data_IF_377900598765
#
_entry.id   IF_377900598765
#
_cell.length_a   1.000
_cell.length_b   1.000
_cell.length_c   1.000
_cell.angle_alpha   90.00
_cell.angle_beta   90.00
_cell.angle_gamma   90.00
#
_symmetry.space_group_name_H-M   'P 1'
#
loop_
_entity.id
_entity.type
_entity.pdbx_description
1 polymer ?
#
# COMPACT_ATOMS: atom_id res chain seq x y z
N UNK A 1 0.39 4.96 -9.77
CA UNK A 1 -0.57 4.40 -9.34
C UNK A 1 -1.75 6.02 -8.12
N UNK A 2 -2.73 5.86 -8.68
CA UNK A 2 -3.61 6.89 -7.88
C UNK A 2 -4.23 6.34 -6.59
N UNK A 3 -3.63 6.84 -5.89
CA UNK A 3 -3.78 6.62 -3.94
C UNK A 3 -4.11 8.29 -3.37
N UNK A 4 -4.09 8.19 -2.10
CA UNK A 4 -4.69 9.85 -1.32
C UNK A 4 -3.35 10.27 -1.34
N UNK A 5 -2.12 9.73 -0.80
CA UNK A 5 -0.58 10.20 -0.80
C UNK A 5 -0.63 10.78 -1.84
N UNK A 6 -0.61 10.44 -3.28
CA UNK A 6 -0.10 11.00 -4.57
C UNK A 6 -0.92 12.31 -4.76
N UNK A 7 -2.27 11.81 -4.94
CA UNK A 7 -3.14 13.11 -4.81
C UNK A 7 -2.79 14.38 -4.25
N UNK A 8 -2.39 14.09 -2.87
CA UNK A 8 -2.22 14.97 -1.79
C UNK A 8 -0.80 15.72 -2.59
N UNK A 9 -0.12 14.99 -2.77
CA UNK A 9 1.31 15.22 -3.17
C UNK A 9 1.51 16.18 -4.88
N UNK A 10 0.78 15.49 -5.21
CA UNK A 10 -0.11 16.40 -6.31
C UNK A 10 -0.75 17.65 -6.68
N UNK A 11 -1.21 18.13 -5.28
CA UNK A 11 -1.81 19.31 -4.99
C UNK A 11 -0.81 19.81 -4.33
N UNK A 12 0.17 19.52 -3.39
CA UNK A 12 1.40 20.27 -2.97
C UNK A 12 2.54 20.79 -3.72
N UNK A 13 2.81 19.58 -4.88
CA UNK A 13 3.47 20.41 -6.24
C UNK A 13 2.94 21.62 -6.56
N UNK A 14 1.94 21.39 -6.52
CA UNK A 14 1.14 22.43 -7.78
C UNK A 14 0.37 24.12 -6.74
N UNK A 15 0.00 23.82 -5.66
CA UNK A 15 -0.60 24.68 -4.71
C UNK A 15 0.45 24.99 -3.50
N UNK A 16 1.39 24.24 -3.50
CA UNK A 16 2.29 24.64 -1.93
C UNK A 16 3.37 25.56 -2.36
N UNK A 17 3.83 26.38 -1.57
CA UNK A 17 4.65 27.39 -0.94
C UNK A 17 5.95 26.97 -1.56
N UNK A 18 6.18 27.83 -3.14
CA UNK A 18 7.86 27.41 -3.37
C UNK A 18 9.24 27.72 -2.56
N UNK A 19 8.74 28.13 -1.57
CA UNK A 19 9.70 28.51 -0.64
C UNK A 19 8.89 27.81 0.39
N UNK A 20 9.89 26.78 1.24
CA UNK A 20 9.53 26.58 2.80
C UNK A 20 9.09 27.62 4.01
N UNK A 21 7.66 27.47 4.10
CA UNK A 21 7.57 28.51 5.62
C UNK A 21 8.61 28.39 6.10
N UNK A 22 9.10 29.38 6.99
CA UNK A 22 9.94 29.84 7.66
C UNK A 22 9.26 29.28 9.15
N UNK A 23 10.72 28.27 9.38
CA UNK A 23 10.36 27.49 10.35
C UNK A 23 10.33 28.48 11.85
N UNK A 24 9.30 28.25 12.91
CA UNK A 24 9.18 29.34 13.92
C UNK A 24 10.05 29.63 14.61
N UNK A 25 10.91 30.88 14.28
CA UNK A 25 13.00 31.06 14.99
C UNK A 25 12.33 31.10 16.80
N UNK A 26 13.15 30.17 17.21
CA UNK A 26 12.94 30.07 18.55
C UNK A 26 13.30 31.67 19.55
N UNK A 27 12.56 31.73 19.85
CA UNK A 27 12.55 33.55 20.60
C UNK A 27 13.84 33.44 21.48
N UNK A 28 14.83 34.02 20.78
CA UNK A 28 15.91 34.50 21.54
C UNK A 28 15.90 35.40 22.94
N UNK A 29 16.27 35.23 23.33
CA UNK A 29 16.88 36.11 24.91
C UNK A 29 16.09 36.53 25.99
N UNK A 30 17.11 36.65 27.65
CA UNK A 30 18.42 37.08 27.10
C UNK A 30 19.20 35.96 28.56
N UNK A 31 20.56 36.09 28.06
CA UNK A 31 21.77 35.37 28.84
C UNK A 31 21.86 36.17 30.31
N UNK A 32 22.73 35.48 31.44
CA UNK A 32 23.93 36.27 32.08
C UNK A 32 24.95 35.96 31.82
N UNK A 33 26.24 37.12 31.13
CA UNK A 33 27.01 37.00 31.46
C UNK A 33 28.18 36.11 32.67
N UNK A 34 29.21 35.93 31.77
CA UNK A 34 30.77 35.78 32.18
C UNK A 34 30.99 34.69 33.20
N UNK A 35 32.17 34.08 32.95
CA UNK A 35 33.83 33.91 33.28
C UNK A 35 34.35 32.76 33.06
N UNK A 36 35.39 33.06 32.80
CA UNK A 36 37.10 32.58 32.26
C UNK A 36 37.08 30.64 32.58
N UNK A 37 37.85 30.60 31.26
CA UNK A 37 38.72 29.44 30.95
C UNK A 37 39.66 29.35 31.84
N UNK A 38 40.47 28.05 31.34
CA UNK A 38 41.00 27.20 30.18
C UNK A 38 41.39 26.21 30.25
N UNK A 39 41.84 25.64 29.17
CA UNK A 39 42.83 24.46 28.54
C UNK A 39 43.03 23.15 29.02
N UNK A 40 42.87 22.05 28.32
CA UNK A 40 43.84 21.57 27.30
C UNK A 40 43.15 20.06 27.33
N UNK A 41 43.16 19.78 25.77
CA UNK A 41 43.61 18.45 24.77
C UNK A 41 44.79 18.12 24.61
N UNK A 42 45.35 16.71 24.39
CA UNK A 42 44.85 15.45 24.23
C UNK A 42 46.23 14.12 24.07
N UNK A 43 45.85 13.29 24.35
CA UNK A 43 46.85 12.16 23.93
C UNK A 43 47.85 10.91 24.37
N UNK A 44 47.10 10.30 24.79
CA UNK A 44 48.14 8.68 24.08
C UNK A 44 48.77 8.19 24.93
N UNK A 45 48.90 6.70 25.42
CA UNK A 45 49.77 5.41 25.13
C UNK A 45 49.23 4.17 25.87
N UNK A 46 48.87 3.40 25.03
CA UNK A 46 49.54 2.08 24.61
C UNK A 46 50.07 0.62 25.52
N UNK A 47 49.61 -0.14 25.56
CA UNK A 47 50.31 -1.51 25.64
C UNK A 47 51.06 -2.08 26.44
N UNK A 48 50.55 -3.56 26.60
CA UNK A 48 51.48 -4.85 26.61
C UNK A 48 50.91 -5.23 27.71
N UNK A 49 50.58 -6.79 27.76
CA UNK A 49 50.89 -8.49 27.28
C UNK A 49 51.12 -8.63 29.25
N UNK A 50 50.75 -9.87 29.03
CA UNK A 50 51.16 -10.95 28.59
C UNK A 50 50.39 -12.15 29.77
N UNK A 51 49.20 -12.98 29.39
CA UNK A 51 49.85 -14.39 29.08
C UNK A 51 49.70 -15.32 30.30
N UNK A 52 48.89 -16.11 30.54
CA UNK A 52 49.09 -17.47 30.60
C UNK A 52 47.38 -18.16 31.07
N UNK A 53 47.22 -18.84 30.41
CA UNK A 53 46.94 -19.93 29.75
C UNK A 53 46.32 -20.94 31.13
N UNK A 54 45.08 -21.42 30.69
CA UNK A 54 44.24 -22.50 29.84
C UNK A 54 44.92 -23.69 30.51
N UNK A 55 43.43 -24.12 31.37
CA UNK A 55 43.25 -25.60 31.11
C UNK A 55 41.63 -25.98 31.95
N UNK A 56 40.75 -25.47 30.92
CA UNK A 56 38.97 -25.85 31.18
C UNK A 56 38.75 -25.43 29.57
N UNK A 57 39.06 -25.19 28.41
CA UNK A 57 38.19 -25.71 27.38
C UNK A 57 38.57 -26.83 26.92
N UNK A 58 37.31 -27.74 26.64
CA UNK A 58 36.76 -28.74 25.88
C UNK A 58 35.12 -29.18 25.62
N UNK A 59 34.35 -29.11 26.27
CA UNK A 59 32.71 -29.12 26.62
C UNK A 59 32.21 -28.61 26.38
N UNK A 60 32.20 -27.03 26.72
CA UNK A 60 30.89 -26.38 27.08
C UNK A 60 30.94 -25.25 25.50
N UNK A 61 31.86 -25.43 24.57
CA UNK A 61 31.92 -24.56 23.57
C UNK A 61 31.32 -24.80 22.38
N UNK A 62 30.23 -25.64 22.51
CA UNK A 62 29.32 -26.14 21.33
C UNK A 62 27.97 -26.30 21.68
N UNK A 63 27.31 -25.48 22.56
CA UNK A 63 25.64 -25.19 22.60
C UNK A 63 25.68 -23.89 22.52
N UNK A 64 26.78 -22.83 23.40
CA UNK A 64 26.70 -21.63 23.51
C UNK A 64 26.87 -20.95 21.97
N UNK A 65 27.62 -21.29 20.82
CA UNK A 65 28.48 -20.70 19.69
C UNK A 65 26.46 -21.16 18.98
N UNK A 66 25.67 -21.76 18.86
CA UNK A 66 24.48 -21.66 17.83
C UNK A 66 23.08 -21.04 18.54
N UNK A 67 23.03 -20.76 20.21
CA UNK A 67 22.20 -19.40 20.45
C UNK A 67 22.63 -18.20 20.52
N UNK A 68 24.13 -17.90 20.33
CA UNK A 68 24.98 -16.54 20.15
C UNK A 68 24.82 -16.15 18.70
N UNK A 69 24.86 -16.92 17.77
CA UNK A 69 24.84 -17.15 16.12
C UNK A 69 22.52 -16.75 15.98
N UNK A 70 22.04 -17.23 16.60
CA UNK A 70 20.87 -16.75 16.66
C UNK A 70 19.98 -15.62 16.87
N UNK A 71 20.80 -15.38 17.91
CA UNK A 71 20.57 -13.91 18.99
C UNK A 71 21.10 -12.87 17.88
N UNK A 72 22.34 -12.71 17.70
CA UNK A 72 22.98 -11.97 16.39
C UNK A 72 22.38 -11.77 14.82
N UNK A 73 21.59 -13.18 14.62
CA UNK A 73 21.40 -12.80 13.34
C UNK A 73 19.56 -12.03 13.27
N UNK A 74 19.41 -12.74 14.61
CA UNK A 74 18.01 -12.20 14.69
C UNK A 74 17.92 -10.11 15.15
N UNK A 75 19.30 -9.87 15.98
CA UNK A 75 19.33 -8.95 15.99
C UNK A 75 19.82 -7.68 14.69
N UNK A 76 20.60 -8.34 14.35
CA UNK A 76 20.79 -8.09 12.62
C UNK A 76 19.94 -7.65 11.85
N UNK A 77 19.02 -8.77 11.57
CA UNK A 77 17.81 -7.91 11.26
C UNK A 77 16.77 -6.80 11.50
N UNK A 78 17.00 -7.04 13.13
CA UNK A 78 16.08 -5.77 13.44
C UNK A 78 16.57 -4.33 13.63
N UNK A 79 18.17 -4.67 13.10
CA UNK A 79 19.04 -3.41 13.42
C UNK A 79 18.96 -2.98 11.61
N UNK A 80 19.04 -4.07 10.94
CA UNK A 80 18.62 -3.45 9.23
C UNK A 80 17.27 -3.25 8.97
N UNK A 81 16.19 -3.71 9.46
CA UNK A 81 14.91 -3.16 9.52
C UNK A 81 15.03 -1.83 9.90
N UNK A 82 15.49 -1.60 11.28
CA UNK A 82 15.76 0.28 11.42
C UNK A 82 16.48 0.94 10.79
N UNK A 83 17.77 0.82 10.03
CA UNK A 83 18.30 1.13 9.22
C UNK A 83 17.88 1.40 7.53
N UNK A 84 16.60 0.73 7.59
CA UNK A 84 15.74 0.67 6.16
C UNK A 84 14.65 1.50 6.65
N UNK A 85 14.92 2.47 7.81
CA UNK A 85 13.64 3.52 7.74
C UNK A 85 13.61 4.66 6.55
N UNK A 86 13.16 4.72 5.73
CA UNK A 86 13.25 5.53 4.58
C UNK A 86 12.89 6.74 5.18
N UNK A 87 14.24 8.13 4.83
CA UNK A 87 14.12 8.98 5.09
C UNK A 87 12.39 9.46 5.46
N UNK A 88 12.01 10.35 6.60
CA UNK A 88 10.85 10.42 7.19
C UNK A 88 10.69 11.81 5.55
N UNK A 89 8.83 11.26 5.21
CA UNK A 89 8.69 12.10 3.99
C UNK A 89 8.63 13.37 5.17
N UNK A 90 8.45 14.96 4.69
CA UNK A 90 8.76 16.18 4.64
C UNK A 90 7.45 16.05 5.24
N UNK A 91 6.98 16.95 6.25
CA UNK A 91 5.52 17.03 6.55
C UNK A 91 4.62 18.04 5.08
N UNK A 92 3.69 18.06 4.64
CA UNK A 92 2.76 18.76 3.91
C UNK A 92 3.24 19.95 4.23
N UNK A 93 3.26 21.22 3.60
CA UNK A 93 2.91 22.70 3.61
C UNK A 93 1.85 23.28 3.77
N UNK A 94 1.28 22.76 2.75
CA UNK A 94 0.21 23.28 2.52
C UNK A 94 -1.07 22.59 3.42
N UNK A 95 -2.66 22.85 3.82
CA UNK A 95 -3.42 22.42 4.08
C UNK A 95 -4.72 21.85 2.82
N UNK A 96 -5.71 20.73 2.97
CA UNK A 96 -6.31 20.41 1.82
C UNK A 96 -7.51 21.57 1.82
N UNK A 97 -7.62 22.51 3.23
CA UNK A 97 -8.78 23.81 3.66
C UNK A 97 -8.29 25.37 2.86
N UNK A 98 -7.04 24.92 2.36
CA UNK A 98 -6.56 26.40 1.71
C UNK A 98 -6.80 25.91 0.36
N UNK A 99 -6.82 24.88 -0.54
CA UNK A 99 -6.33 24.49 -2.15
C UNK A 99 -7.56 25.51 -2.79
N UNK A 100 -8.61 25.86 -2.30
CA UNK A 100 -9.57 26.81 -2.94
C UNK A 100 -8.66 28.38 -2.99
N UNK A 101 -8.12 28.27 -2.06
CA UNK A 101 -7.55 30.35 -1.67
C UNK A 101 -6.19 30.06 -3.02
N UNK A 102 -5.47 28.98 -2.90
CA UNK A 102 -4.29 28.78 -3.44
C UNK A 102 -3.78 29.36 -4.65
N UNK A 103 -3.07 29.96 -5.02
CA UNK A 103 -2.51 30.61 -6.26
C UNK A 103 -1.98 29.58 -6.99
N UNK A 104 -2.58 29.37 -8.69
CA UNK A 104 -2.35 28.15 -9.59
C UNK A 104 -1.60 28.70 -10.12
N UNK A 105 -0.05 28.19 -10.20
CA UNK A 105 1.28 28.33 -11.23
C UNK A 105 0.62 28.65 -12.80
N UNK A 106 1.62 29.66 -13.53
CA UNK A 106 1.32 29.92 -14.96
C UNK A 106 1.62 28.73 -15.26
N UNK A 107 2.73 28.08 -14.91
CA UNK A 107 3.84 26.93 -15.86
C UNK A 107 2.82 26.14 -15.73
N UNK A 108 1.57 25.76 -14.86
CA UNK A 108 0.32 24.37 -14.78
C UNK A 108 0.34 24.01 -16.67
N UNK A 109 0.85 22.81 -16.64
CA UNK A 109 0.47 22.53 -18.08
C UNK A 109 -1.36 21.85 -18.23
N UNK A 110 -1.61 22.61 -19.81
CA UNK A 110 -3.02 22.14 -19.72
C UNK A 110 -3.79 20.99 -19.45
N UNK A 111 -2.78 20.00 -19.58
CA UNK A 111 -2.96 18.46 -19.55
C UNK A 111 -2.38 17.98 -18.46
N UNK A 112 -2.53 17.24 -17.60
CA UNK A 112 -1.51 16.53 -16.41
C UNK A 112 -1.25 14.96 -17.42
N UNK A 113 -0.07 14.35 -16.61
CA UNK A 113 0.27 13.25 -17.83
C UNK A 113 -0.87 12.06 -16.74
N UNK A 114 -1.72 11.34 -17.66
CA UNK A 114 -2.09 10.37 -17.01
C UNK A 114 -2.09 9.36 -16.37
N UNK A 115 -2.83 8.99 -15.44
CA UNK A 115 -2.65 8.27 -14.16
C UNK A 115 -3.54 6.61 -13.76
N UNK A 116 -3.50 5.86 -13.31
CA UNK A 116 -3.85 4.62 -13.35
C UNK A 116 -4.47 4.36 -11.83
N UNK A 117 -5.45 4.59 -11.24
CA UNK A 117 -6.12 3.33 -9.88
C UNK A 117 -5.34 2.00 -10.12
N UNK A 118 -4.80 1.83 -9.41
CA UNK A 118 -4.12 0.17 -9.18
C UNK A 118 -5.15 -0.24 -7.98
N UNK A 119 -5.68 -1.33 -8.56
CA UNK A 119 -6.58 -2.00 -6.59
C UNK A 119 -5.08 -2.90 -6.36
N UNK A 120 -5.00 -2.76 -4.62
CA UNK A 120 -4.57 -3.54 -3.82
C UNK A 120 -5.44 -4.09 -2.61
N UNK A 121 -6.08 -5.23 -3.00
CA UNK A 121 -7.22 -5.70 -2.56
C UNK A 121 -6.37 -6.73 -1.04
N UNK A 122 -5.41 -5.60 -0.13
CA UNK A 122 -4.95 -6.23 1.35
C UNK A 122 -5.97 -6.39 2.35
N UNK A 123 -6.18 -7.53 2.71
CA UNK A 123 -7.02 -7.66 4.15
C UNK A 123 -6.12 -8.55 4.82
N UNK A 124 -5.98 -8.44 6.51
CA UNK A 124 -5.36 -9.08 7.18
C UNK A 124 -6.48 -9.60 8.71
N UNK A 125 -5.15 -10.34 9.13
CA UNK A 125 -6.30 -10.89 10.27
C UNK A 125 -7.02 -12.39 10.06
N UNK A 126 -6.96 -12.96 11.18
CA UNK A 126 -7.80 -15.03 10.90
C UNK A 126 -9.19 -14.87 10.65
N UNK A 127 -10.07 -13.88 11.18
CA UNK A 127 -11.48 -13.97 11.02
C UNK A 127 -11.57 -13.42 9.22
N UNK A 128 -10.99 -13.03 8.56
CA UNK A 128 -11.18 -12.67 7.36
C UNK A 128 -10.59 -13.59 6.49
N UNK A 129 -9.76 -14.85 6.89
CA UNK A 129 -9.42 -16.00 6.59
C UNK A 129 -10.37 -16.00 5.02
N UNK A 130 -12.17 -16.57 5.44
CA UNK A 130 -12.58 -17.18 3.98
C UNK A 130 -12.72 -16.21 3.62
N UNK A 131 -12.72 -14.57 3.62
CA UNK A 131 -12.66 -13.37 2.31
C UNK A 131 -11.25 -13.62 1.66
N UNK A 132 -10.12 -14.20 2.04
CA UNK A 132 -8.79 -14.42 1.57
C UNK A 132 -8.75 -15.24 1.08
N UNK A 133 -9.58 -16.59 1.06
CA UNK A 133 -9.91 -17.92 0.32
C UNK A 133 -10.89 -17.51 -0.52
N UNK A 134 -12.20 -16.64 -0.54
CA UNK A 134 -12.88 -16.39 -2.09
C UNK A 134 -11.69 -15.21 -2.98
N UNK A 135 -10.97 -14.60 -2.11
CA UNK A 135 -10.25 -13.70 -2.66
C UNK A 135 -9.22 -14.68 -3.94
N UNK A 136 -8.52 -15.39 -3.09
CA UNK A 136 -7.46 -16.14 -3.71
C UNK A 136 -8.18 -16.92 -5.03
N UNK A 137 -9.02 -17.68 -4.86
CA UNK A 137 -10.15 -18.25 -5.95
C UNK A 137 -10.04 -17.29 -6.54
N UNK A 138 -10.90 -15.83 -6.47
CA UNK A 138 -11.33 -15.36 -7.43
C UNK A 138 -9.93 -14.06 -8.29
N UNK A 139 -8.52 -14.17 -7.99
CA UNK A 139 -7.62 -13.71 -8.23
C UNK A 139 -7.51 -13.42 -9.60
N UNK A 140 -8.12 -14.24 -10.51
CA UNK A 140 -8.00 -13.92 -11.71
C UNK A 140 -9.08 -12.86 -12.61
N UNK A 141 -9.96 -12.59 -11.93
CA UNK A 141 -11.27 -11.22 -11.93
C UNK A 141 -9.65 -9.93 -11.59
N UNK A 142 -9.33 -10.08 -10.52
CA UNK A 142 -8.50 -8.68 -9.66
C UNK A 142 -7.16 -8.90 -11.38
N UNK A 143 -6.75 -10.01 -11.91
CA UNK A 143 -5.32 -9.88 -12.52
C UNK A 143 -5.68 -9.79 -14.12
N UNK A 144 -7.18 -9.73 -14.31
CA UNK A 144 -7.61 -9.15 -15.68
C UNK A 144 -8.01 -7.79 -15.38
N UNK A 145 -8.61 -7.20 -14.88
CA UNK A 145 -8.77 -6.13 -14.00
C UNK A 145 -7.59 -4.98 -14.20
N UNK A 146 -6.21 -5.39 -13.21
CA UNK A 146 -4.65 -4.72 -13.08
C UNK A 146 -4.40 -5.16 -14.89
N UNK A 147 -4.65 -6.08 -15.49
CA UNK A 147 -4.21 -6.38 -17.00
C UNK A 147 -4.47 -5.39 -17.45
N UNK A 148 -6.20 -5.24 -17.64
CA UNK A 148 -7.00 -3.42 -18.50
C UNK A 148 -5.91 -2.86 -17.85
N UNK A 149 -6.01 -2.17 -16.61
CA UNK A 149 -5.15 -0.75 -16.60
C UNK A 149 -3.41 -0.64 -17.12
N UNK A 150 -2.98 -2.14 -16.98
CA UNK A 150 -1.85 -1.82 -17.57
C UNK A 150 -2.14 -1.69 -19.11
N UNK A 151 -2.30 -2.30 -20.07
CA UNK A 151 -2.81 -2.49 -21.03
C UNK A 151 -3.62 -1.24 -22.06
N UNK A 152 -4.50 -0.30 -21.01
CA UNK A 152 -4.62 0.89 -21.24
C UNK A 152 -3.55 1.71 -21.34
N UNK A 153 -2.36 1.68 -20.28
CA UNK A 153 -0.98 3.12 -20.13
C UNK A 153 -0.35 2.10 -21.33
N UNK A 154 -0.21 0.88 -21.59
CA UNK A 154 0.58 0.37 -22.77
C UNK A 154 -0.15 1.06 -23.72
N UNK A 155 -0.80 1.28 -24.34
CA UNK A 155 -1.25 1.88 -25.31
C UNK A 155 -1.45 3.10 -25.21
N UNK A 156 -1.26 4.05 -24.21
CA UNK A 156 -1.28 5.68 -24.03
C UNK A 156 -2.55 5.79 -24.36
N UNK A 157 -3.72 5.00 -24.37
CA UNK A 157 -5.12 5.48 -24.29
C UNK A 157 -5.69 5.83 -22.87
N UNK A 158 -6.23 7.37 -23.11
CA UNK A 158 -6.48 8.25 -22.03
C UNK A 158 -7.86 9.31 -22.28
N UNK A 159 -8.56 8.69 -21.45
CA UNK A 159 -9.65 9.83 -20.64
C UNK A 159 -9.64 11.06 -19.85
N UNK A 160 -10.58 11.87 -19.76
CA UNK A 160 -11.18 12.84 -18.68
C UNK A 160 -11.81 12.01 -17.84
N UNK A 161 -11.23 12.48 -16.62
CA UNK A 161 -12.36 11.78 -15.86
C UNK A 161 -13.56 12.50 -15.40
N UNK A 162 -14.36 11.51 -15.21
CA UNK A 162 -15.89 11.31 -15.50
C UNK A 162 -16.45 12.84 -14.01
N UNK A 163 -17.11 13.59 -14.23
CA UNK A 163 -17.48 14.03 -13.40
C UNK A 163 -19.29 13.51 -12.87
N UNK A 164 -19.59 13.26 -11.41
CA UNK A 164 -20.23 12.34 -11.27
C UNK A 164 -21.57 13.41 -11.86
N UNK A 165 -22.67 12.41 -12.67
CA UNK A 165 -23.60 13.50 -13.12
C UNK A 165 -24.78 13.79 -12.23
N UNK A 166 -24.94 15.04 -12.31
CA UNK A 166 -25.73 16.28 -11.47
C UNK A 166 -27.35 15.46 -11.21
N UNK A 167 -27.13 14.70 -10.21
CA UNK A 167 -28.90 13.85 -10.21
C UNK A 167 -28.89 12.46 -9.77
N UNK A 168 -27.72 11.38 -9.88
CA UNK A 168 -27.82 10.36 -9.24
C UNK A 168 -27.90 10.34 -7.92
N UNK A 169 -29.21 10.49 -7.27
CA UNK A 169 -29.27 10.76 -5.81
C UNK A 169 -28.90 8.98 -5.35
N UNK A 170 -27.62 9.14 -5.09
CA UNK A 170 -26.79 8.29 -4.04
C UNK A 170 -26.53 9.12 -2.93
N UNK A 171 -26.68 8.30 -1.91
CA UNK A 171 -26.19 9.30 -0.38
C UNK A 171 -24.48 9.35 0.14
N UNK A 172 -23.62 9.88 -0.88
CA UNK A 172 -22.37 9.93 -1.37
C UNK A 172 -22.70 11.66 -2.21
N UNK A 173 -23.42 12.54 -1.74
CA UNK A 173 -23.20 13.90 -2.43
C UNK A 173 -21.93 14.67 -2.49
N UNK A 174 -21.02 14.09 -0.98
CA UNK A 174 -19.54 14.60 -1.04
C UNK A 174 -18.82 14.20 -2.11
N UNK A 175 -18.58 12.74 -2.52
CA UNK A 175 -17.76 11.85 -3.51
C UNK A 175 -18.55 12.57 -4.90
N UNK A 176 -18.03 13.85 -5.23
CA UNK A 176 -18.71 14.42 -6.54
C UNK A 176 -17.80 13.92 -7.68
N UNK A 177 -16.36 13.45 -7.93
CA UNK A 177 -15.39 13.36 -8.66
C UNK A 177 -15.16 12.13 -8.35
N UNK A 178 -15.18 11.44 -9.84
CA UNK A 178 -14.45 9.60 -9.88
C UNK A 178 -13.27 9.59 -9.07
N UNK A 179 -12.87 10.40 -8.99
CA UNK A 179 -11.43 10.32 -8.52
C UNK A 179 -11.92 9.67 -6.62
N UNK A 180 -12.66 10.39 -6.38
CA UNK A 180 -12.92 9.94 -4.99
C UNK A 180 -13.26 8.61 -4.72
N UNK A 181 -14.71 8.01 -5.73
CA UNK A 181 -15.23 6.97 -5.32
C UNK A 181 -14.44 6.02 -5.69
N UNK A 182 -12.91 6.30 -6.78
CA UNK A 182 -12.48 5.22 -7.27
C UNK A 182 -11.77 4.32 -6.39
N UNK A 183 -11.15 4.60 -4.95
CA UNK A 183 -10.38 4.20 -4.06
C UNK A 183 -11.38 3.97 -2.89
N UNK A 184 -12.79 4.36 -2.69
CA UNK A 184 -13.86 4.20 -1.68
C UNK A 184 -13.97 2.77 -0.74
N UNK A 185 -14.01 1.85 -1.91
CA UNK A 185 -13.96 0.31 -1.79
C UNK A 185 -12.85 -0.44 -1.36
N UNK A 186 -11.47 0.11 -1.51
CA UNK A 186 -9.92 -0.18 -0.67
C UNK A 186 -10.26 0.26 0.75
N UNK A 187 -11.06 1.54 1.13
CA UNK A 187 -10.35 2.06 2.38
C UNK A 187 -11.14 1.40 3.44
N UNK A 188 -11.94 0.79 2.87
CA UNK A 188 -12.70 -0.45 4.21
C UNK A 188 -11.89 -1.70 4.12
N UNK A 189 -11.18 -2.00 3.68
CA UNK A 189 -9.98 -3.06 3.87
C UNK A 189 -8.75 -1.97 4.40
N UNK A 190 -8.27 -1.07 4.73
CA UNK A 190 -7.06 -0.87 5.53
C UNK A 190 -7.32 -1.23 6.81
N UNK A 191 -5.95 -1.31 7.42
CA UNK A 191 -5.73 -1.76 8.80
C UNK A 191 -6.38 -0.57 9.89
N UNK A 192 -7.08 -1.24 11.16
CA UNK A 192 -7.26 -0.30 12.04
C UNK A 192 -6.68 0.67 12.50
N UNK A 193 -5.17 0.21 12.21
CA UNK A 193 -4.26 0.96 13.03
C UNK A 193 -4.04 2.16 12.30
N UNK A 194 -4.37 2.48 10.72
CA UNK A 194 -4.85 3.46 10.08
C UNK A 194 -5.84 4.64 10.43
N UNK A 195 -6.72 4.21 11.11
CA UNK A 195 -7.92 5.13 11.39
C UNK A 195 -7.94 5.10 13.30
N UNK A 196 -6.81 4.98 13.98
CA UNK A 196 -6.32 5.55 14.92
C UNK A 196 -5.58 6.63 15.29
N UNK A 197 -6.31 7.43 15.89
CA UNK A 197 -5.96 8.56 16.45
C UNK A 197 -4.77 8.60 17.14
N UNK A 198 -3.55 9.89 16.53
CA UNK A 198 -2.49 9.79 17.38
C UNK A 198 -2.79 10.25 18.69
N UNK A 199 -2.19 9.76 19.60
CA UNK A 199 -2.28 9.79 20.90
C UNK A 199 -1.23 11.67 21.32
N UNK A 200 -2.23 12.21 22.19
CA UNK A 200 -1.36 13.95 22.03
C UNK A 200 0.24 13.47 22.19
N UNK A 201 1.13 14.39 21.92
CA UNK A 201 2.33 14.18 22.16
C UNK A 201 2.62 14.61 23.81
N UNK A 202 3.08 13.03 24.75
CA UNK A 202 3.27 12.97 26.27
C UNK A 202 4.30 14.94 26.57
N UNK A 203 3.56 15.41 27.41
CA UNK A 203 4.24 17.01 27.50
C UNK A 203 5.56 16.94 28.05
N UNK A 204 6.20 17.69 26.99
CA UNK A 204 7.71 17.54 27.49
C UNK A 204 8.89 17.34 26.05
N UNK A 205 8.03 17.05 25.15
CA UNK A 205 9.01 16.69 23.96
C UNK A 205 8.47 17.66 22.60
N UNK A 206 9.65 18.59 21.93
CA UNK A 206 9.57 19.61 20.80
C UNK A 206 8.22 18.98 19.95
N UNK A 207 7.07 19.86 20.06
CA UNK A 207 5.81 19.50 18.97
C UNK A 207 6.35 19.43 17.33
N UNK A 208 6.88 18.10 16.86
CA UNK A 208 6.33 17.92 15.62
C UNK A 208 5.50 18.89 15.19
N UNK A 209 5.59 19.45 13.90
CA UNK A 209 4.35 19.89 13.34
C UNK A 209 3.51 18.62 13.16
N UNK A 210 2.15 18.68 13.57
CA UNK A 210 1.28 16.98 13.20
C UNK A 210 1.40 16.82 12.06
N UNK A 211 1.85 15.44 12.33
CA UNK A 211 1.87 15.20 10.16
C UNK A 211 0.32 14.41 10.13
N UNK A 212 -0.20 15.14 9.16
CA UNK A 212 -1.37 14.70 7.98
C UNK A 212 -1.41 13.64 8.21
N UNK A 213 -2.65 12.78 8.62
CA UNK A 213 -3.07 11.63 8.54
C UNK A 213 -3.96 11.80 7.37
N UNK A 214 -3.06 11.14 5.92
CA UNK A 214 -3.84 11.48 4.67
C UNK A 214 -4.70 10.37 4.41
N UNK A 215 -4.59 9.20 5.13
CA UNK A 215 -5.47 8.01 4.79
C UNK A 215 -6.58 8.20 5.38
N UNK A 216 -7.13 8.41 6.26
CA UNK A 216 -8.28 8.39 6.90
C UNK A 216 -9.39 9.52 6.54
N UNK A 217 -8.70 10.78 6.08
CA UNK A 217 -9.08 11.54 5.99
C UNK A 217 -10.06 11.57 4.34
N UNK A 218 -11.09 12.09 4.15
CA UNK A 218 -11.33 11.71 2.91
C UNK A 218 -10.65 12.62 1.97
N UNK A 219 -10.79 12.02 0.43
CA UNK A 219 -10.11 12.39 -0.74
C UNK A 219 -10.62 14.02 -1.16
N UNK A 220 -9.72 15.05 -1.02
CA UNK A 220 -10.21 16.13 -1.06
C UNK A 220 -9.57 16.50 -2.51
N UNK A 221 -10.13 17.37 -3.76
CA UNK A 221 -9.64 18.08 -4.65
C UNK A 221 -9.74 19.37 -5.55
N UNK A 222 -8.68 19.73 -5.60
CA UNK A 222 -8.72 20.94 -6.08
C UNK A 222 -9.58 20.93 -7.76
N UNK A 223 -10.71 21.39 -7.97
CA UNK A 223 -11.70 21.89 -9.39
C UNK A 223 -10.56 21.89 -10.70
N UNK A 224 -9.32 22.90 -10.46
CA UNK A 224 -8.57 23.36 -11.67
C UNK A 224 -7.56 22.04 -11.37
N UNK A 225 -7.23 21.74 -10.62
CA UNK A 225 -6.03 20.41 -11.32
C UNK A 225 -7.22 19.12 -11.82
N UNK A 226 -8.21 18.84 -11.33
CA UNK A 226 -8.88 17.41 -11.47
C UNK A 226 -9.24 17.61 -13.01
N UNK A 227 -9.70 18.92 -13.30
CA UNK A 227 -10.33 18.95 -14.77
C UNK A 227 -9.01 18.73 -15.68
N UNK A 228 -7.82 18.83 -15.27
CA UNK A 228 -6.68 18.43 -16.12
C UNK A 228 -6.04 17.21 -15.85
N UNK A 229 -6.63 16.55 -14.77
CA UNK A 229 -6.05 14.98 -14.63
C UNK A 229 -6.47 14.16 -16.16
N UNK A 230 -6.18 12.85 -16.04
CA UNK A 230 -6.65 12.35 -17.07
C UNK A 230 -6.41 10.86 -16.79
N UNK A 231 -7.48 9.93 -17.01
CA UNK A 231 -7.25 7.86 -16.34
C UNK A 231 -6.78 7.61 -18.09
N UNK A 232 -6.33 6.65 -17.59
CA UNK A 232 -5.78 5.47 -18.12
C UNK A 232 -7.39 4.65 -18.83
N UNK A 233 -7.49 4.48 -19.78
CA UNK A 233 -8.81 3.94 -20.28
C UNK A 233 -8.91 2.94 -21.56
N UNK A 234 -8.84 1.74 -21.89
CA UNK A 234 -8.94 1.05 -22.89
C UNK A 234 -10.13 1.48 -23.97
N UNK A 235 -9.63 1.24 -25.39
CA UNK A 235 -10.76 1.96 -26.19
C UNK A 235 -11.95 0.87 -26.00
N UNK A 236 -13.16 1.21 -26.40
CA UNK A 236 -14.08 0.04 -26.16
C UNK A 236 -14.44 -0.78 -27.39
N UNK A 237 -13.59 -0.76 -28.60
CA UNK A 237 -12.65 -1.46 -29.79
C UNK A 237 -12.13 -2.69 -29.48
N UNK A 238 -10.99 -2.40 -28.63
CA UNK A 238 -10.33 -3.50 -27.81
C UNK A 238 -10.72 -3.96 -26.75
N UNK A 239 -11.49 -3.62 -25.66
CA UNK A 239 -12.49 -4.26 -25.17
C UNK A 239 -13.25 -5.07 -25.60
N UNK A 240 -14.50 -4.90 -26.60
CA UNK A 240 -14.59 -5.71 -27.36
C UNK A 240 -13.93 -6.86 -27.68
N UNK A 241 -12.73 -6.61 -28.50
CA UNK A 241 -11.94 -7.57 -28.70
C UNK A 241 -11.18 -8.18 -28.04
N UNK A 242 -10.63 -8.37 -26.90
CA UNK A 242 -10.61 -8.83 -25.70
C UNK A 242 -11.62 -9.71 -25.32
N UNK A 243 -13.34 -9.16 -24.94
CA UNK A 243 -14.13 -10.06 -24.62
C UNK A 243 -14.78 -11.19 -25.70
N UNK A 244 -14.30 -11.00 -26.93
CA UNK A 244 -14.29 -11.89 -27.62
C UNK A 244 -13.47 -13.16 -27.58
N UNK A 245 -12.33 -12.99 -27.24
CA UNK A 245 -11.34 -14.09 -26.96
C UNK A 245 -11.92 -14.76 -25.43
N UNK A 246 -12.79 -16.19 -25.51
CA UNK A 246 -12.92 -17.11 -25.05
C UNK A 246 -12.31 -18.35 -24.53
N UNK A 247 -11.49 -18.15 -23.56
CA UNK A 247 -10.50 -19.21 -23.07
C UNK A 247 -11.31 -19.99 -22.37
N UNK A 248 -10.91 -20.86 -22.33
CA UNK A 248 -11.86 -22.40 -21.62
C UNK A 248 -11.40 -22.22 -19.97
N UNK A 249 -12.28 -22.42 -19.12
CA UNK A 249 -11.75 -22.45 -17.64
C UNK A 249 -10.80 -23.35 -17.29
N UNK A 250 -10.82 -24.38 -18.47
CA UNK A 250 -9.90 -25.59 -17.59
C UNK A 250 -8.11 -25.37 -18.15
N UNK A 251 -8.17 -24.41 -18.70
CA UNK A 251 -6.51 -23.64 -19.60
C UNK A 251 -6.41 -22.58 -18.40
N UNK A 252 -7.15 -22.07 -17.31
CA UNK A 252 -6.46 -20.96 -16.91
C UNK A 252 -6.49 -21.78 -15.37
N UNK A 253 -7.60 -22.61 -14.99
CA UNK A 253 -7.68 -23.37 -13.65
C UNK A 253 -6.14 -23.70 -12.99
N UNK A 254 -5.58 -23.16 -12.38
CA UNK A 254 -3.99 -23.53 -11.62
C UNK A 254 -4.80 -24.62 -10.99
N UNK A 255 -3.83 -25.53 -10.54
CA UNK A 255 -3.80 -27.08 -10.07
C UNK A 255 -5.12 -26.78 -8.94
N UNK A 256 -5.07 -26.28 -7.82
CA UNK A 256 -5.69 -25.66 -6.81
C UNK A 256 -7.40 -26.15 -7.21
N UNK A 257 -8.06 -25.22 -7.88
CA UNK A 257 -8.79 -25.30 -8.85
C UNK A 257 -9.86 -26.37 -9.46
N UNK A 258 -8.48 -26.44 -10.49
CA UNK A 258 -8.48 -27.94 -11.37
C UNK A 258 -9.00 -29.50 -10.50
N UNK A 259 -7.97 -29.44 -8.92
CA UNK A 259 -8.02 -30.59 -7.99
C UNK A 259 -9.74 -30.42 -7.57
N UNK A 260 -9.98 -29.34 -7.50
CA UNK A 260 -11.28 -29.06 -6.68
C UNK A 260 -12.44 -29.58 -7.64
N UNK A 261 -12.56 -29.20 -8.48
CA UNK A 261 -13.15 -29.58 -9.80
C UNK A 261 -13.34 -30.77 -10.23
N UNK A 262 -12.23 -31.72 -10.19
CA UNK A 262 -11.99 -32.90 -10.36
C UNK A 262 -12.75 -33.60 -9.51
N UNK A 263 -12.07 -33.50 -8.02
CA UNK A 263 -13.04 -34.14 -7.06
C UNK A 263 -14.48 -33.90 -6.89
N UNK A 264 -14.58 -32.97 -7.45
CA UNK A 264 -16.23 -32.88 -7.41
C UNK A 264 -16.73 -33.38 -8.45
N UNK A 265 -16.67 -33.75 -9.41
CA UNK A 265 -16.59 -34.26 -10.94
C UNK A 265 -16.89 -35.78 -10.39
N UNK A 266 -15.68 -36.48 -9.87
CA UNK A 266 -15.51 -37.62 -9.31
C UNK A 266 -16.92 -38.54 -8.39
N UNK A 267 -17.16 -37.14 -7.61
CA UNK A 267 -18.21 -37.20 -6.37
C UNK A 267 -19.53 -37.18 -6.88
N UNK A 268 -19.89 -36.47 -7.56
CA UNK A 268 -20.70 -36.68 -8.96
C UNK A 268 -20.97 -37.86 -9.37
N UNK A 269 -20.38 -38.47 -10.07
CA UNK A 269 -20.40 -39.62 -10.69
C UNK A 269 -20.53 -40.94 -9.94
N UNK A 270 -19.23 -40.66 -8.87
CA UNK A 270 -19.87 -42.12 -7.91
C UNK A 270 -21.54 -42.00 -7.40
N UNK A 271 -21.46 -40.78 -7.09
CA UNK A 271 -23.34 -40.89 -6.89
C UNK A 271 -24.19 -40.97 -7.62
N UNK A 272 -23.92 -41.15 -9.23
CA UNK A 272 -24.41 -41.01 -10.75
C UNK A 272 -24.58 -42.74 -10.81
N UNK A 273 -23.29 -43.25 -10.45
CA UNK A 273 -23.08 -44.61 -10.56
C UNK A 273 -23.82 -45.46 -9.29
N UNK A 274 -23.86 -44.91 -8.51
CA UNK A 274 -24.65 -45.74 -7.16
C UNK A 274 -26.37 -45.65 -7.68
N UNK A 275 -27.09 -44.70 -8.56
CA UNK A 275 -28.00 -45.05 -8.61
C UNK A 275 -28.74 -45.40 -9.86
N UNK A 276 -27.47 -46.05 -10.31
CA UNK A 276 -27.96 -47.08 -11.68
C UNK A 276 -28.95 -48.20 -11.37
N UNK A 277 -29.84 -48.34 -10.87
CA UNK A 277 -30.79 -49.64 -10.83
C UNK A 277 -30.40 -50.61 -11.33
N UNK A 278 -30.29 -52.36 -10.59
CA UNK A 278 -29.78 -53.01 -10.56
C UNK A 278 -29.92 -53.57 -12.45
N UNK A 279 -28.85 -54.26 -12.57
CA UNK A 279 -28.63 -54.37 -14.41
C UNK A 279 -29.85 -55.76 -14.98
N UNK A 280 -30.61 -55.41 -14.43
CA UNK A 280 -31.77 -56.49 -15.02
C UNK A 280 -31.13 -56.86 -16.83
N UNK A 281 -30.38 -57.58 -16.81
CA UNK A 281 -30.15 -58.27 -18.20
C UNK A 281 -31.20 -58.63 -18.88
N UNK A 282 -31.35 -58.67 -20.26
CA UNK A 282 -32.59 -58.64 -21.12
C UNK A 282 -33.09 -60.27 -20.83
N UNK A 283 -33.99 -60.04 -20.38
CA UNK A 283 -34.70 -61.46 -20.11
C UNK A 283 -35.40 -62.08 -21.32
N UNK A 284 -35.13 -61.47 -22.60
CA UNK A 284 -36.05 -62.30 -23.89
C UNK A 284 -34.80 -63.10 -24.90
N UNK A 285 -33.69 -63.53 -24.00
CA UNK A 285 -33.60 -64.61 -24.71
C UNK A 285 -33.03 -65.32 -23.74
N UNK A 286 -34.60 -66.46 -23.70
CA UNK A 286 -34.48 -67.82 -23.36
C UNK A 286 -35.96 -68.30 -23.71
#
# INVERSE_FOLDING_TARGET
MLDHEYIRGLHEGWLGPLDAPAQPEPETKPEPVLAAEPVVTPVADAIAETVEEAEKKAADAKAAEEKAAEEKAAEEKKKEEEKKKRPPQPPSYNSTADYAAAHLPPTLPEQLAPAAPIQFPHILGFFNTFTRLKRFLNRRALADDIGREVAAACFAAHREWREGEPGASSDDDELRLEQQRVLAHEEKNWVKSVWEEEKAPEEGKEAEPPREKVWPKPMVLDTRIASRMRRFEVQPEDEARARAIVVPEEEIEGFIKGSLRSIAQWGMSAFAAENKGPNVGNLDDA
#
